data_IF_168547381105
#
_entry.id   IF_168547381105
#
_cell.length_a   1.000
_cell.length_b   1.000
_cell.length_c   1.000
_cell.angle_alpha   90.00
_cell.angle_beta   90.00
_cell.angle_gamma   90.00
#
_symmetry.space_group_name_H-M   'P 1'
#
loop_
_entity.id
_entity.type
_entity.pdbx_description
1 polymer ?
#
# COMPACT_ATOMS: atom_id res chain seq x y z
N UNK A 1 -42.03 -19.23 21.72
CA UNK A 1 -40.69 -20.13 21.67
C UNK A 1 -39.90 -20.89 20.93
N UNK A 2 -39.00 -20.09 20.60
CA UNK A 2 -38.16 -20.41 19.75
C UNK A 2 -36.63 -20.03 19.93
N UNK A 3 -36.09 -20.37 21.10
CA UNK A 3 -34.78 -20.17 21.23
C UNK A 3 -33.91 -20.23 19.88
N UNK A 4 -33.69 -19.36 19.67
CA UNK A 4 -32.23 -18.76 18.76
C UNK A 4 -31.12 -18.27 19.34
N UNK A 5 -30.29 -19.43 19.58
CA UNK A 5 -29.00 -19.85 20.63
C UNK A 5 -28.04 -18.24 19.57
N UNK A 6 -27.72 -17.18 20.91
CA UNK A 6 -26.61 -15.88 20.52
C UNK A 6 -25.82 -15.97 21.77
N UNK A 7 -25.15 -17.23 22.42
CA UNK A 7 -23.86 -17.60 23.10
C UNK A 7 -22.64 -16.97 22.47
N UNK A 8 -22.67 -15.78 21.71
CA UNK A 8 -21.39 -15.13 21.18
C UNK A 8 -20.77 -14.66 21.94
N UNK A 9 -19.70 -15.37 22.87
CA UNK A 9 -18.81 -14.88 23.63
C UNK A 9 -18.37 -14.40 22.11
N UNK A 10 -18.04 -13.05 22.24
CA UNK A 10 -17.17 -12.50 21.13
C UNK A 10 -15.94 -12.49 21.75
N UNK A 11 -14.64 -13.63 21.65
CA UNK A 11 -13.55 -13.13 21.98
C UNK A 11 -12.58 -12.15 20.73
N UNK A 12 -11.98 -11.11 21.45
CA UNK A 12 -11.77 -10.34 20.51
C UNK A 12 -9.56 -10.83 20.87
N UNK A 13 -8.84 -10.69 19.36
CA UNK A 13 -7.41 -11.32 19.61
C UNK A 13 -6.84 -9.58 19.88
N UNK A 14 -6.08 -9.52 20.97
CA UNK A 14 -5.25 -8.39 21.34
C UNK A 14 -4.03 -8.09 20.91
N UNK A 15 -3.41 -7.48 19.98
CA UNK A 15 -2.33 -7.20 19.23
C UNK A 15 -1.64 -6.31 20.23
N UNK A 16 -0.33 -6.19 20.67
CA UNK A 16 0.47 -4.69 21.36
C UNK A 16 0.62 -3.93 20.34
N UNK A 17 0.47 -2.38 20.96
CA UNK A 17 0.78 -1.63 19.93
C UNK A 17 1.77 -0.49 20.73
N UNK A 18 2.62 0.65 19.89
CA UNK A 18 3.09 2.05 20.39
C UNK A 18 2.96 2.77 19.08
N UNK A 19 3.11 3.89 19.73
CA UNK A 19 3.42 4.94 18.76
C UNK A 19 5.28 5.33 18.79
N UNK A 20 5.34 5.03 17.50
CA UNK A 20 7.19 5.28 16.80
C UNK A 20 7.03 6.07 16.20
N UNK A 21 8.49 7.52 16.40
CA UNK A 21 9.08 8.22 15.85
C UNK A 21 9.69 8.97 16.68
N UNK A 22 10.14 10.75 16.87
CA UNK A 22 9.42 11.21 15.87
C UNK A 22 9.68 11.19 14.09
N UNK A 23 8.68 11.42 13.23
CA UNK A 23 9.15 11.45 11.84
C UNK A 23 8.74 12.79 11.65
N UNK A 24 9.21 13.44 10.48
CA UNK A 24 9.27 14.58 10.02
C UNK A 24 8.95 14.34 8.54
N UNK A 25 7.73 14.51 7.91
CA UNK A 25 7.45 14.65 6.13
C UNK A 25 7.90 16.17 5.72
N UNK A 26 8.10 15.61 4.11
CA UNK A 26 8.20 17.10 3.67
C UNK A 26 7.64 16.64 2.15
N UNK A 27 7.00 17.76 1.22
CA UNK A 27 6.95 17.43 0.10
C UNK A 27 4.83 17.42 0.18
N UNK A 28 4.07 16.33 -0.59
CA UNK A 28 2.92 16.30 -0.53
C UNK A 28 2.29 16.55 1.00
N UNK A 29 2.85 15.63 1.77
CA UNK A 29 2.86 15.86 3.55
C UNK A 29 3.68 16.24 3.69
N UNK A 30 3.17 17.32 4.23
CA UNK A 30 3.92 18.26 5.11
C UNK A 30 3.45 17.95 6.56
N UNK A 31 4.64 17.81 7.88
CA UNK A 31 4.40 17.24 9.21
C UNK A 31 6.00 17.64 9.84
N UNK A 32 5.65 17.87 11.10
CA UNK A 32 7.01 17.76 12.15
C UNK A 32 6.40 16.90 13.17
N UNK A 33 7.44 16.40 13.64
CA UNK A 33 7.63 15.65 15.15
C UNK A 33 6.38 14.59 15.20
N UNK A 34 5.77 13.80 14.05
CA UNK A 34 4.75 13.36 14.19
C UNK A 34 5.20 11.64 14.64
N UNK A 35 4.06 11.16 15.38
CA UNK A 35 4.30 10.15 16.06
C UNK A 35 3.35 8.93 15.27
N UNK A 36 4.01 8.02 14.67
CA UNK A 36 3.14 6.74 13.87
C UNK A 36 3.03 5.60 15.28
N UNK A 37 1.82 4.99 15.32
CA UNK A 37 1.17 4.33 15.87
C UNK A 37 1.50 2.96 14.74
N UNK A 38 1.80 1.62 15.42
CA UNK A 38 1.92 0.60 14.65
C UNK A 38 1.88 -1.06 15.77
N UNK A 39 0.87 -1.63 15.31
CA UNK A 39 0.70 -2.69 16.01
C UNK A 39 1.35 -4.26 15.74
N UNK A 40 1.78 -4.66 16.11
CA UNK A 40 2.49 -5.63 16.14
C UNK A 40 2.80 -6.71 17.46
N UNK A 41 3.15 -7.95 17.15
CA UNK A 41 3.96 -8.86 18.01
C UNK A 41 5.34 -9.12 17.64
N UNK A 42 5.93 -8.68 16.39
CA UNK A 42 7.07 -8.33 16.77
C UNK A 42 7.52 -7.30 17.05
N UNK A 43 7.71 -6.95 18.74
CA UNK A 43 8.12 -5.77 19.48
C UNK A 43 9.43 -5.21 18.90
N UNK A 44 10.53 -6.10 18.35
CA UNK A 44 12.22 -5.37 17.56
C UNK A 44 11.62 -4.50 16.65
N UNK A 45 10.43 -4.51 16.17
CA UNK A 45 9.89 -3.79 14.56
C UNK A 45 9.83 -2.00 15.52
N UNK A 46 9.44 -2.10 16.46
CA UNK A 46 9.23 -0.53 17.01
C UNK A 46 10.73 0.18 17.63
N UNK A 47 11.87 0.07 18.01
CA UNK A 47 12.97 0.82 17.61
C UNK A 47 13.86 0.29 16.69
N UNK A 48 13.57 -0.29 15.86
CA UNK A 48 14.21 -0.39 14.64
C UNK A 48 13.85 1.06 14.08
N UNK A 49 11.98 0.47 14.09
CA UNK A 49 11.40 1.96 12.89
C UNK A 49 11.70 3.15 13.54
N UNK A 50 12.05 3.73 14.92
CA UNK A 50 12.05 4.69 15.90
C UNK A 50 13.37 5.00 15.26
N UNK A 51 14.43 4.05 14.91
CA UNK A 51 15.97 4.41 15.04
C UNK A 51 16.05 5.17 13.31
N UNK A 52 15.35 4.72 12.15
CA UNK A 52 14.93 5.26 10.83
C UNK A 52 14.44 6.51 10.89
N UNK A 53 13.25 6.65 11.66
CA UNK A 53 12.86 8.01 11.77
C UNK A 53 13.81 8.96 12.41
N UNK A 54 14.35 8.85 13.32
CA UNK A 54 15.53 9.65 14.12
C UNK A 54 16.13 9.75 13.10
N UNK A 55 16.94 9.11 12.23
CA UNK A 55 17.82 9.45 11.48
C UNK A 55 17.52 10.13 10.05
N UNK A 56 16.04 9.92 9.34
CA UNK A 56 15.70 10.67 8.82
C UNK A 56 14.89 12.26 8.66
N UNK A 57 14.46 12.10 10.93
CA UNK A 57 14.36 13.93 10.97
C UNK A 57 15.71 14.53 11.12
N UNK A 58 16.74 14.16 11.74
CA UNK A 58 17.84 14.73 11.83
C UNK A 58 18.65 15.26 10.67
N UNK A 59 18.00 14.19 9.06
CA UNK A 59 18.40 14.39 7.90
C UNK A 59 17.43 15.20 6.73
N UNK A 60 17.12 16.06 7.69
CA UNK A 60 15.84 17.06 7.21
C UNK A 60 14.36 16.75 6.77
N UNK A 61 14.08 15.54 6.96
CA UNK A 61 12.90 14.82 7.05
C UNK A 61 12.91 13.97 5.24
N UNK A 62 12.15 13.08 5.33
CA UNK A 62 11.22 12.66 4.15
C UNK A 62 10.48 12.84 3.20
N UNK A 63 11.15 13.05 1.99
CA UNK A 63 10.15 13.57 0.97
C UNK A 63 9.03 12.41 0.48
N UNK A 64 8.20 12.84 0.45
CA UNK A 64 6.78 11.70 0.45
C UNK A 64 5.92 12.35 -1.09
N UNK A 65 5.77 11.63 -2.04
CA UNK A 65 5.01 11.69 -3.53
C UNK A 65 3.79 11.43 -3.87
N UNK A 66 3.05 11.03 -4.06
CA UNK A 66 2.08 10.50 -4.53
C UNK A 66 2.12 10.74 -5.87
N UNK A 67 2.22 9.42 -6.21
CA UNK A 67 2.88 9.67 -8.65
C UNK A 67 1.61 8.93 -8.86
N UNK A 68 0.40 8.32 -7.97
CA UNK A 68 -0.80 7.92 -8.64
C UNK A 68 -1.35 7.33 -7.77
N UNK A 69 -3.25 7.13 -7.89
CA UNK A 69 -4.38 7.07 -7.06
C UNK A 69 -5.17 6.60 -7.90
N UNK A 70 -5.54 5.14 -7.68
CA UNK A 70 -6.69 4.74 -8.60
C UNK A 70 -6.97 3.10 -7.57
N UNK A 71 -8.09 3.12 -7.65
CA UNK A 71 -9.04 1.69 -7.40
C UNK A 71 -9.49 0.97 -8.43
N UNK A 72 -9.12 -0.46 -8.78
CA UNK A 72 -9.42 -1.55 -9.82
C UNK A 72 -10.24 -2.43 -9.06
N UNK A 73 -11.58 -2.63 -10.40
CA UNK A 73 -12.16 -3.82 -10.45
C UNK A 73 -12.11 -4.41 -11.90
N UNK A 74 -11.58 -5.44 -11.87
CA UNK A 74 -11.94 -6.67 -13.08
C UNK A 74 -12.82 -7.30 -13.31
N UNK A 75 -13.98 -6.92 -14.20
CA UNK A 75 -14.87 -8.17 -15.00
C UNK A 75 -14.58 -9.02 -15.95
N UNK A 76 -15.14 -10.08 -16.05
CA UNK A 76 -14.88 -10.98 -17.19
C UNK A 76 -16.15 -11.62 -17.95
N UNK A 77 -16.28 -10.98 -18.97
CA UNK A 77 -17.45 -11.42 -20.31
C UNK A 77 -16.47 -12.16 -20.74
N UNK A 78 -17.41 -12.90 -21.76
CA UNK A 78 -17.39 -13.84 -22.55
C UNK A 78 -17.96 -13.52 -23.58
N UNK A 79 -17.15 -13.81 -25.20
CA UNK A 79 -17.82 -13.63 -26.47
C UNK A 79 -18.54 -14.76 -27.09
N UNK A 80 -18.63 -14.90 -28.14
CA UNK A 80 -18.71 -16.07 -29.07
C UNK A 80 -17.68 -16.66 -29.32
N UNK A 81 -16.79 -15.96 -30.03
CA UNK A 81 -15.44 -16.00 -29.87
C UNK A 81 -14.40 -14.53 -30.15
N UNK A 82 -12.89 -14.84 -30.44
CA UNK A 82 -12.01 -13.79 -30.28
C UNK A 82 -12.17 -12.62 -31.43
N UNK A 83 -12.85 -13.11 -32.33
CA UNK A 83 -13.24 -11.46 -33.04
C UNK A 83 -14.14 -10.61 -32.46
N UNK A 84 -15.14 -11.30 -32.30
CA UNK A 84 -16.69 -10.49 -31.40
C UNK A 84 -15.86 -10.06 -30.18
N UNK A 85 -15.18 -10.50 -29.48
CA UNK A 85 -14.49 -9.90 -28.60
C UNK A 85 -13.88 -8.38 -28.75
N UNK A 86 -13.38 -8.64 -29.90
CA UNK A 86 -12.31 -7.27 -30.12
C UNK A 86 -13.00 -6.74 -30.45
N UNK A 87 -14.11 -7.10 -31.44
CA UNK A 87 -15.03 -5.76 -32.41
C UNK A 87 -16.13 -4.97 -30.81
N UNK A 88 -16.40 -5.88 -29.99
CA UNK A 88 -16.96 -5.30 -28.37
C UNK A 88 -15.92 -4.54 -28.15
N UNK A 89 -15.02 -4.71 -27.37
CA UNK A 89 -14.16 -4.12 -27.36
C UNK A 89 -13.99 -2.62 -27.55
N UNK A 90 -13.62 -2.49 -28.96
CA UNK A 90 -13.02 -1.31 -29.67
C UNK A 90 -14.75 -0.40 -29.58
N UNK A 91 -15.73 -1.11 -29.42
CA UNK A 91 -16.79 -0.38 -29.07
C UNK A 91 -17.09 0.34 -27.94
N UNK A 92 -16.77 -0.84 -26.77
CA UNK A 92 -16.53 -0.10 -25.42
C UNK A 92 -15.54 0.82 -25.10
N UNK A 93 -14.47 1.01 -25.54
CA UNK A 93 -13.56 2.19 -25.46
C UNK A 93 -14.19 3.36 -25.79
N UNK A 94 -14.59 2.93 -27.11
CA UNK A 94 -15.58 4.69 -27.61
C UNK A 94 -16.24 4.86 -27.26
N UNK A 95 -17.22 4.36 -25.62
CA UNK A 95 -18.15 4.83 -25.11
C UNK A 95 -17.81 5.53 -23.74
N UNK A 96 -16.41 5.68 -23.69
CA UNK A 96 -16.00 6.32 -22.16
C UNK A 96 -17.01 7.60 -21.40
N UNK A 97 -17.64 7.91 -21.71
CA UNK A 97 -18.63 9.33 -21.25
C UNK A 97 -20.31 8.43 -21.15
N UNK A 98 -20.70 7.39 -21.66
CA UNK A 98 -21.82 6.58 -21.35
C UNK A 98 -21.43 5.86 -20.01
N UNK A 99 -19.89 5.23 -20.15
CA UNK A 99 -19.68 4.32 -19.33
C UNK A 99 -19.17 4.89 -17.95
N UNK A 100 -18.61 6.29 -17.93
CA UNK A 100 -18.63 7.43 -16.79
C UNK A 100 -20.45 7.67 -16.34
N UNK A 101 -20.87 7.95 -17.26
CA UNK A 101 -22.60 8.43 -16.85
C UNK A 101 -23.04 7.29 -15.74
N UNK A 102 -22.62 5.47 -16.49
CA UNK A 102 -23.72 4.37 -15.40
C UNK A 102 -22.51 4.57 -14.16
N UNK A 103 -21.32 4.35 -13.98
CA UNK A 103 -20.24 4.41 -12.94
C UNK A 103 -21.24 5.58 -11.74
N UNK A 104 -21.33 7.13 -12.29
CA UNK A 104 -21.60 7.69 -11.31
C UNK A 104 -23.03 7.32 -10.64
N UNK A 105 -23.79 7.03 -11.24
CA UNK A 105 -24.74 6.16 -10.40
C UNK A 105 -24.45 5.44 -8.94
N UNK A 106 -23.29 4.80 -8.84
CA UNK A 106 -22.67 4.33 -7.89
C UNK A 106 -22.42 5.00 -6.68
N UNK A 107 -21.65 6.02 -7.35
CA UNK A 107 -21.12 6.99 -6.19
C UNK A 107 -20.72 8.38 -6.97
N UNK A 108 -20.80 9.46 -6.08
CA UNK A 108 -20.29 10.89 -6.53
C UNK A 108 -18.55 10.92 -6.72
N UNK A 109 -18.47 9.86 -6.43
CA UNK A 109 -16.51 9.68 -5.84
C UNK A 109 -15.65 9.00 -6.92
N UNK A 110 -16.86 8.40 -7.07
CA UNK A 110 -16.03 6.87 -8.72
C UNK A 110 -16.28 7.73 -9.93
N UNK A 111 -14.83 7.87 -10.50
CA UNK A 111 -14.78 8.77 -11.39
C UNK A 111 -13.71 7.42 -12.26
N UNK A 112 -14.20 7.60 -13.38
CA UNK A 112 -13.54 6.26 -14.62
C UNK A 112 -12.39 7.40 -15.11
N UNK A 113 -10.71 6.86 -14.46
CA UNK A 113 -9.91 7.71 -14.90
C UNK A 113 -9.36 6.73 -16.47
N UNK A 114 -9.64 5.25 -15.98
CA UNK A 114 -8.73 4.28 -17.33
C UNK A 114 -10.11 3.31 -17.59
N UNK A 115 -10.04 2.54 -18.77
CA UNK A 115 -10.14 1.14 -19.12
C UNK A 115 -9.23 0.38 -19.58
N UNK A 116 -8.37 -0.49 -18.79
CA UNK A 116 -8.20 -1.51 -19.31
C UNK A 116 -7.97 -2.59 -19.78
N UNK A 117 -7.76 -3.30 -20.42
CA UNK A 117 -8.19 -4.79 -21.04
C UNK A 117 -7.76 -6.18 -21.52
N UNK A 118 -7.71 -7.27 -21.16
CA UNK A 118 -7.20 -8.75 -21.70
C UNK A 118 -7.91 -9.20 -22.80
N UNK A 119 -7.70 -10.24 -23.95
CA UNK A 119 -8.69 -10.35 -24.55
C UNK A 119 -7.52 -12.07 -24.54
N UNK A 120 -8.39 -13.47 -23.84
CA UNK A 120 -7.94 -14.98 -24.10
C UNK A 120 -8.95 -15.80 -24.58
N UNK A 121 -9.01 -15.99 -25.90
CA UNK A 121 -9.85 -16.61 -26.51
C UNK A 121 -11.05 -16.10 -26.61
N UNK A 122 -11.89 -16.18 -26.56
CA UNK A 122 -12.84 -15.31 -26.56
C UNK A 122 -13.44 -14.61 -24.97
N UNK A 123 -13.00 -15.02 -24.06
CA UNK A 123 -12.65 -14.21 -22.76
C UNK A 123 -12.57 -12.74 -22.77
N UNK A 124 -13.29 -11.93 -22.13
CA UNK A 124 -12.80 -10.38 -22.19
C UNK A 124 -12.56 -10.02 -20.89
N UNK A 125 -11.21 -9.83 -20.68
CA UNK A 125 -11.36 -9.38 -19.15
C UNK A 125 -10.88 -7.64 -19.29
N UNK A 126 -11.78 -6.83 -18.43
CA UNK A 126 -12.39 -5.52 -18.39
C UNK A 126 -11.70 -4.50 -17.40
N UNK A 127 -10.67 -4.39 -17.10
CA UNK A 127 -10.52 -3.57 -15.41
C UNK A 127 -10.82 -2.33 -15.74
N UNK A 128 -11.74 -1.90 -14.76
CA UNK A 128 -12.39 -0.52 -14.56
C UNK A 128 -11.26 -0.19 -13.55
N UNK A 129 -10.46 1.06 -13.52
CA UNK A 129 -10.03 2.17 -13.07
C UNK A 129 -10.71 3.64 -12.51
N UNK A 130 -10.67 3.91 -10.99
CA UNK A 130 -11.82 4.55 -10.54
C UNK A 130 -10.87 5.36 -9.43
N UNK A 131 -10.96 6.94 -9.46
CA UNK A 131 -10.99 7.73 -8.39
C UNK A 131 -11.75 6.66 -6.75
N UNK A 132 -11.49 7.06 -5.64
CA UNK A 132 -12.61 6.66 -4.44
C UNK A 132 -12.38 7.71 -3.42
N UNK A 133 -12.00 9.04 -3.69
CA UNK A 133 -11.49 9.28 -2.65
C UNK A 133 -10.97 9.64 -1.32
N UNK A 134 -11.47 9.29 0.04
CA UNK A 134 -10.83 8.85 1.38
C UNK A 134 -11.18 7.58 1.73
N UNK A 135 -11.47 6.41 0.57
CA UNK A 135 -12.03 5.01 0.60
C UNK A 135 -11.24 4.44 0.28
N UNK A 136 -10.60 2.98 0.82
CA UNK A 136 -9.69 2.29 0.14
C UNK A 136 -10.34 2.04 -0.60
N UNK A 137 -11.89 1.85 -1.35
CA UNK A 137 -12.47 1.78 -2.39
C UNK A 137 -12.88 0.72 -3.38
N UNK A 138 -12.47 -0.60 -2.42
CA UNK A 138 -13.47 -1.43 -2.88
C UNK A 138 -14.72 -1.67 -3.56
N UNK A 139 -14.93 -1.58 -2.19
CA UNK A 139 -16.86 -1.80 -2.53
C UNK A 139 -17.60 -0.55 -3.27
N UNK A 140 -17.00 0.69 -3.24
CA UNK A 140 -17.40 1.61 -4.66
C UNK A 140 -17.26 0.98 -5.81
N UNK A 141 -15.53 0.47 -6.40
CA UNK A 141 -15.05 -0.01 -7.89
C UNK A 141 -16.06 -1.58 -8.14
N UNK A 142 -15.96 -2.67 -7.10
CA UNK A 142 -17.41 -3.19 -6.94
C UNK A 142 -18.95 -3.11 -7.45
N UNK A 143 -19.24 -2.01 -6.91
CA UNK A 143 -20.37 -1.28 -7.21
C UNK A 143 -20.74 -0.78 -8.34
N UNK A 144 -19.67 -0.13 -8.81
CA UNK A 144 -19.55 0.80 -10.33
C UNK A 144 -19.93 -1.18 -11.31
N UNK A 145 -19.01 -1.58 -11.11
CA UNK A 145 -18.77 -2.63 -11.88
C UNK A 145 -20.11 -3.75 -11.99
N UNK A 146 -20.60 -3.74 -11.13
CA UNK A 146 -22.22 -4.23 -10.73
C UNK A 146 -23.24 -3.64 -11.43
N UNK A 147 -22.79 -2.27 -11.56
CA UNK A 147 -24.06 -0.77 -12.41
C UNK A 147 -23.82 -1.14 -13.84
N UNK A 148 -22.52 -1.29 -14.66
CA UNK A 148 -22.03 -1.47 -15.81
C UNK A 148 -22.33 -2.53 -16.49
N UNK A 149 -22.14 -4.06 -15.37
CA UNK A 149 -22.62 -5.01 -16.21
C UNK A 149 -23.52 -5.46 -17.05
N UNK A 150 -24.67 -4.88 -16.13
CA UNK A 150 -25.89 -5.10 -16.88
C UNK A 150 -26.09 -4.22 -18.42
N UNK A 151 -25.94 -3.02 -17.94
CA UNK A 151 -25.70 -2.10 -19.57
C UNK A 151 -24.69 -2.95 -20.65
N UNK A 152 -23.79 -3.58 -20.28
CA UNK A 152 -22.76 -3.91 -21.40
C UNK A 152 -23.77 -5.33 -21.62
N UNK A 153 -24.31 -5.90 -21.16
CA UNK A 153 -25.13 -7.14 -21.37
C UNK A 153 -26.15 -7.09 -22.28
N UNK A 154 -26.94 -5.68 -22.13
CA UNK A 154 -28.00 -5.39 -22.25
C UNK A 154 -27.81 -4.44 -24.36
N UNK A 155 -27.04 -4.12 -23.56
CA UNK A 155 -26.01 -3.12 -25.34
C UNK A 155 -25.40 -4.49 -26.61
N UNK A 156 -24.87 -5.35 -25.60
CA UNK A 156 -24.03 -6.13 -26.74
C UNK A 156 -24.45 -7.43 -26.27
N UNK A 157 -25.86 -7.75 -26.96
CA UNK A 157 -26.23 -9.45 -26.21
C UNK A 157 -25.90 -10.52 -27.29
N UNK A 158 -24.31 -10.92 -27.63
CA UNK A 158 -23.81 -11.79 -27.81
C UNK A 158 -22.55 -11.74 -26.35
N UNK A 159 -22.28 -10.96 -25.48
CA UNK A 159 -21.63 -10.96 -24.21
C UNK A 159 -22.29 -11.58 -23.73
N UNK A 160 -21.72 -12.67 -22.45
CA UNK A 160 -22.20 -13.02 -21.37
C UNK A 160 -21.48 -12.86 -20.19
N UNK A 161 -22.22 -12.94 -19.12
CA UNK A 161 -21.26 -12.62 -17.55
C UNK A 161 -20.78 -13.93 -17.37
N UNK A 162 -19.04 -13.54 -17.03
CA UNK A 162 -18.98 -14.72 -16.18
C UNK A 162 -18.40 -14.02 -14.47
N UNK A 163 -18.03 -13.37 -14.27
CA UNK A 163 -17.35 -12.63 -12.84
C UNK A 163 -17.33 -11.40 -12.78
N UNK A 164 -17.91 -11.21 -11.62
CA UNK A 164 -17.51 -9.80 -11.59
C UNK A 164 -16.12 -9.28 -11.02
N UNK A 165 -15.22 -10.25 -11.05
CA UNK A 165 -13.77 -10.36 -10.21
C UNK A 165 -13.28 -11.23 -11.49
N UNK A 166 -12.42 -10.62 -12.42
CA UNK A 166 -11.66 -11.59 -12.82
C UNK A 166 -10.16 -11.89 -12.78
N UNK A 167 -10.11 -11.51 -11.46
CA UNK A 167 -8.17 -11.61 -10.86
C UNK A 167 -7.55 -10.83 -11.80
N UNK A 168 -8.05 -10.42 -13.07
CA UNK A 168 -7.31 -8.73 -13.37
C UNK A 168 -6.85 -7.15 -12.88
N UNK A 169 -8.19 -7.43 -11.43
CA UNK A 169 -7.90 -5.91 -10.34
C UNK A 169 -6.30 -5.79 -10.46
N UNK A 170 -6.15 -6.85 -9.94
CA UNK A 170 -5.70 -8.00 -8.90
C UNK A 170 -5.91 -7.59 -7.27
N UNK A 171 -7.22 -8.25 -6.59
CA UNK A 171 -7.02 -8.13 -4.96
C UNK A 171 -6.82 -9.25 -4.37
N UNK A 172 -5.95 -9.33 -3.68
CA UNK A 172 -5.30 -9.50 -2.53
C UNK A 172 -4.43 -10.91 -2.76
N UNK A 173 -3.77 -10.34 -4.40
CA UNK A 173 -2.74 -10.96 -4.93
C UNK A 173 -1.83 -10.46 -5.65
N UNK A 174 0.01 -10.93 -5.58
CA UNK A 174 0.82 -10.83 -6.21
C UNK A 174 0.51 -10.77 -7.88
N UNK A 175 0.74 -9.35 -8.64
CA UNK A 175 0.56 -8.90 -9.30
C UNK A 175 1.19 -8.29 -10.53
N UNK A 176 1.75 -8.49 -11.63
CA UNK A 176 2.25 -7.42 -12.38
C UNK A 176 1.78 -6.17 -12.64
N UNK A 177 0.44 -6.67 -12.91
CA UNK A 177 -0.79 -5.76 -13.43
C UNK A 177 -1.26 -4.57 -12.37
N UNK A 178 -0.85 -4.87 -11.26
CA UNK A 178 -0.92 -3.53 -9.95
C UNK A 178 0.41 -2.94 -10.20
N UNK A 179 1.54 -3.37 -10.46
CA UNK A 179 2.64 -2.65 -10.81
C UNK A 179 2.77 -2.01 -11.46
N UNK A 180 2.14 -2.42 -12.92
CA UNK A 180 2.65 -1.59 -14.11
C UNK A 180 1.08 -0.72 -14.17
N UNK A 181 0.22 -0.95 -14.01
CA UNK A 181 -1.07 -0.06 -13.88
C UNK A 181 -1.57 0.87 -13.10
N UNK A 182 -0.80 0.20 -11.94
CA UNK A 182 -1.18 0.73 -10.45
C UNK A 182 -2.38 0.59 -10.11
N UNK A 183 -2.50 0.21 -8.40
CA UNK A 183 -3.29 -0.07 -7.56
C UNK A 183 -3.44 0.57 -6.50
N UNK A 184 -4.59 1.25 -5.54
CA UNK A 184 -4.21 2.07 -4.75
C UNK A 184 -3.60 3.50 -4.78
N UNK A 185 -2.38 3.54 -4.16
CA UNK A 185 -1.89 4.98 -3.84
C UNK A 185 -0.58 4.42 -4.19
N UNK A 186 0.21 5.21 -5.46
CA UNK A 186 1.58 5.08 -5.90
C UNK A 186 2.20 5.72 -5.02
N UNK A 187 3.12 5.81 -4.06
CA UNK A 187 4.07 6.53 -2.80
C UNK A 187 5.59 6.61 -3.27
N UNK A 188 6.23 7.18 -3.65
CA UNK A 188 7.55 7.53 -3.49
C UNK A 188 8.20 8.41 -2.13
N UNK A 189 8.65 7.55 -1.43
CA UNK A 189 9.51 8.27 0.05
C UNK A 189 10.99 8.35 -0.44
N UNK A 190 11.37 9.00 -0.33
CA UNK A 190 13.06 9.27 -0.27
C UNK A 190 13.86 10.31 0.47
N UNK A 191 15.28 10.16 0.95
CA UNK A 191 15.47 11.35 1.85
C UNK A 191 17.14 10.94 1.46
N UNK A 192 18.34 11.86 1.46
CA UNK A 192 19.50 12.04 1.33
C UNK A 192 19.89 12.11 3.12
N UNK A 193 20.71 10.96 3.55
CA UNK A 193 21.06 10.99 4.65
C UNK A 193 22.80 11.27 4.87
N UNK A 194 23.29 12.26 5.85
CA UNK A 194 24.44 12.58 5.56
C UNK A 194 25.74 11.32 5.73
N UNK A 195 26.83 10.78 5.45
CA UNK A 195 27.87 10.37 5.74
C UNK A 195 27.99 9.83 7.28
N UNK A 196 28.52 10.97 8.25
CA UNK A 196 28.21 11.19 9.26
C UNK A 196 26.88 10.59 10.29
N UNK A 197 26.33 10.93 9.18
CA UNK A 197 24.37 10.17 10.27
C UNK A 197 24.35 8.76 10.06
N UNK A 198 25.02 8.20 8.74
CA UNK A 198 24.64 7.26 8.58
C UNK A 198 26.02 5.69 9.46
N UNK A 199 27.26 6.96 9.20
CA UNK A 199 28.51 6.46 10.54
C UNK A 199 27.71 6.17 12.08
N UNK A 200 27.10 7.01 12.43
CA UNK A 200 26.63 7.32 14.35
C UNK A 200 25.15 6.73 14.73
N UNK A 201 24.74 6.69 13.78
CA UNK A 201 22.98 6.54 13.95
C UNK A 201 22.82 5.18 13.22
N UNK A 202 23.33 4.88 12.42
CA UNK A 202 23.07 3.47 11.25
C UNK A 202 24.27 2.52 11.61
N UNK A 203 25.59 2.89 12.18
CA UNK A 203 26.46 2.11 12.06
C UNK A 203 27.06 1.37 11.21
N UNK A 204 26.71 2.13 9.77
CA UNK A 204 27.28 1.55 8.50
C UNK A 204 28.06 2.70 7.25
N UNK A 205 28.32 2.56 6.50
CA UNK A 205 28.32 3.68 5.50
C UNK A 205 27.30 3.16 4.48
N UNK A 206 27.43 4.93 3.35
CA UNK A 206 26.52 4.55 2.09
C UNK A 206 26.81 3.37 1.42
N UNK A 207 28.56 3.00 1.33
CA UNK A 207 28.34 1.86 -0.13
C UNK A 207 27.95 0.72 0.73
N UNK A 208 28.32 0.43 1.73
CA UNK A 208 27.91 -0.63 2.60
C UNK A 208 26.52 -0.73 2.33
N UNK A 209 25.71 -0.13 2.48
CA UNK A 209 24.09 -0.20 1.78
C UNK A 209 23.49 -0.54 0.74
N UNK A 210 24.79 0.26 -0.01
CA UNK A 210 24.21 -0.20 -1.18
C UNK A 210 25.20 -0.99 -1.65
N UNK A 211 26.13 -1.96 -1.66
CA UNK A 211 26.55 -3.01 -2.23
C UNK A 211 25.61 -4.09 -1.36
N UNK A 212 24.90 -3.94 -0.24
CA UNK A 212 23.92 -4.93 0.25
C UNK A 212 22.43 -4.93 -0.06
N UNK A 213 22.33 -3.86 -0.80
CA UNK A 213 20.68 -3.83 -1.31
C UNK A 213 20.98 -4.33 -2.54
N UNK A 214 21.91 -3.65 -3.41
CA UNK A 214 22.09 -4.77 -4.63
C UNK A 214 22.18 -6.11 -4.76
N UNK A 215 23.16 -6.60 -3.67
CA UNK A 215 23.05 -8.41 -3.61
C UNK A 215 22.05 -8.79 -3.13
N UNK A 216 21.34 -8.63 -2.17
CA UNK A 216 19.92 -8.75 -1.23
C UNK A 216 18.73 -8.77 -1.98
N UNK A 217 18.30 -7.36 -1.94
CA UNK A 217 17.21 -7.09 -2.44
C UNK A 217 16.93 -6.95 -3.78
N UNK A 218 17.88 -6.70 -4.91
CA UNK A 218 17.78 -6.86 -6.34
C UNK A 218 18.15 -7.95 -6.92
N UNK A 219 19.45 -8.77 -6.72
CA UNK A 219 19.76 -10.20 -7.14
C UNK A 219 19.28 -11.07 -6.42
N UNK A 220 19.32 -11.05 -4.94
CA UNK A 220 18.64 -11.89 -4.36
C UNK A 220 17.07 -12.38 -4.49
N UNK A 221 16.23 -11.12 -4.68
CA UNK A 221 14.80 -10.78 -5.56
C UNK A 221 14.90 -11.41 -6.92
N UNK A 222 15.75 -10.99 -7.66
CA UNK A 222 15.77 -11.72 -8.93
C UNK A 222 15.80 -13.36 -8.69
N UNK A 223 17.22 -14.02 -7.89
CA UNK A 223 16.67 -15.74 -7.95
C UNK A 223 15.96 -15.87 -7.24
N UNK A 224 15.44 -15.50 -6.17
CA UNK A 224 14.14 -16.14 -5.81
C UNK A 224 12.69 -15.73 -6.62
N UNK A 225 12.84 -15.42 -7.92
CA UNK A 225 11.25 -15.08 -8.52
C UNK A 225 10.57 -13.54 -8.02
N UNK A 226 11.46 -12.77 -7.09
CA UNK A 226 10.47 -11.65 -6.48
C UNK A 226 9.97 -10.82 -7.77
N UNK A 227 8.34 -10.85 -7.58
CA UNK A 227 8.03 -9.72 -8.91
C UNK A 227 7.63 -9.11 -7.96
N UNK A 228 8.73 -7.36 -8.70
CA UNK A 228 8.65 -6.22 -8.38
C UNK A 228 8.91 -6.07 -6.59
N UNK A 229 9.48 -6.63 -5.89
CA UNK A 229 10.03 -6.86 -4.89
C UNK A 229 11.52 -6.80 -4.08
N UNK A 230 12.23 -5.39 -4.69
CA UNK A 230 13.22 -5.42 -4.18
C UNK A 230 13.64 -4.70 -2.95
N UNK A 231 12.74 -5.14 -1.42
CA UNK A 231 12.80 -4.92 -0.13
C UNK A 231 13.48 -5.64 0.67
N UNK A 232 13.57 -5.56 1.74
CA UNK A 232 13.87 -6.68 3.07
C UNK A 232 12.57 -7.03 3.69
N UNK A 233 11.68 -6.01 4.06
CA UNK A 233 10.59 -6.43 4.95
C UNK A 233 9.44 -5.31 5.16
N UNK A 234 9.31 -4.41 3.85
CA UNK A 234 8.12 -4.02 4.21
C UNK A 234 6.89 -4.14 4.21
N UNK A 235 6.60 -5.22 4.25
CA UNK A 235 5.36 -6.06 5.26
C UNK A 235 5.11 -6.03 6.57
N UNK A 236 6.68 -5.52 7.06
CA UNK A 236 6.32 -6.02 8.67
C UNK A 236 5.60 -4.38 9.00
N UNK A 237 6.54 -3.75 8.12
CA UNK A 237 6.05 -2.10 8.73
C UNK A 237 4.63 -1.63 8.24
N UNK A 238 3.82 -2.10 6.94
CA UNK A 238 2.60 -1.99 6.41
C UNK A 238 2.02 -2.53 7.24
N UNK A 239 2.03 -4.07 7.61
CA UNK A 239 1.15 -4.94 8.56
C UNK A 239 0.69 -4.37 9.93
N UNK A 240 1.87 -3.78 10.50
CA UNK A 240 1.70 -3.01 11.79
C UNK A 240 0.60 -1.87 11.43
N UNK A 241 1.23 -1.13 10.47
CA UNK A 241 0.28 0.24 10.07
C UNK A 241 -1.03 -0.04 10.06
N UNK A 242 -1.54 -0.96 9.42
CA UNK A 242 -2.72 -1.85 8.97
C UNK A 242 -3.53 -2.14 9.81
N UNK A 243 -2.62 -2.89 11.05
CA UNK A 243 -3.89 -3.45 11.68
C UNK A 243 -3.86 -1.59 12.90
N UNK A 244 -3.00 -0.67 13.14
CA UNK A 244 -3.52 0.43 13.76
C UNK A 244 -4.11 1.15 13.42
N UNK A 245 -4.58 1.27 11.94
CA UNK A 245 -5.14 2.18 11.56
C UNK A 245 -6.35 1.59 10.81
N UNK A 246 -7.04 0.73 11.16
CA UNK A 246 -8.24 -0.26 10.57
C UNK A 246 -8.13 -0.34 9.07
N UNK A 247 -7.07 -0.65 8.41
CA UNK A 247 -7.18 -1.03 6.98
C UNK A 247 -7.49 -2.27 6.63
N UNK A 248 -7.98 -3.08 5.84
CA UNK A 248 -7.82 -4.02 5.24
C UNK A 248 -6.44 -5.01 5.27
N UNK A 249 -6.07 -6.10 6.59
CA UNK A 249 -4.79 -6.33 6.64
C UNK A 249 -4.23 -7.27 5.88
N UNK A 250 -5.17 -7.98 4.76
CA UNK A 250 -4.99 -8.76 3.41
C UNK A 250 -4.21 -7.89 2.24
N UNK A 251 -4.39 -6.78 2.49
CA UNK A 251 -4.28 -6.34 1.27
C UNK A 251 -2.24 -6.04 0.97
N UNK A 252 -1.82 -6.58 2.27
CA UNK A 252 -0.10 -6.75 2.69
C UNK A 252 0.32 -7.68 1.56
N UNK A 253 -0.39 -8.51 0.65
CA UNK A 253 0.12 -9.04 -0.18
C UNK A 253 -0.06 -8.31 -1.72
N UNK A 254 -0.55 -7.08 -1.79
CA UNK A 254 -0.36 -6.06 -3.14
C UNK A 254 0.73 -5.15 -2.44
N UNK A 255 0.61 -4.17 -1.09
CA UNK A 255 1.27 -3.07 -0.48
C UNK A 255 2.65 -3.72 -0.51
N UNK A 256 3.23 -4.82 -0.46
CA UNK A 256 4.09 -5.36 0.00
C UNK A 256 5.59 -5.46 -1.11
N UNK A 257 4.62 -5.23 -2.38
CA UNK A 257 5.14 -5.21 -3.59
C UNK A 257 5.96 -3.87 -3.47
N UNK A 258 7.53 -3.96 -3.17
CA UNK A 258 8.03 -2.59 -3.44
C UNK A 258 9.40 -2.23 -3.68
N UNK A 259 10.08 -1.40 -4.22
CA UNK A 259 11.21 -1.31 -4.74
C UNK A 259 11.91 -0.29 -3.76
N UNK A 260 13.36 -0.60 -2.70
CA UNK A 260 14.18 0.21 -2.74
C UNK A 260 15.21 0.58 -3.52
N UNK A 261 15.49 1.83 -3.89
CA UNK A 261 16.40 2.72 -5.06
C UNK A 261 17.52 3.15 -3.88
N UNK A 262 18.72 3.20 -3.97
CA UNK A 262 20.08 3.62 -2.87
C UNK A 262 21.30 3.28 -3.55
N UNK A 263 21.82 4.82 -2.90
CA UNK A 263 22.89 5.33 -4.45
C UNK A 263 23.79 5.83 -3.07
N UNK A 264 24.90 6.27 -3.79
CA UNK A 264 26.42 7.11 -3.28
C UNK A 264 25.74 8.18 -3.92
N UNK A 265 25.48 9.55 -3.49
CA UNK A 265 25.97 10.91 -3.91
C UNK A 265 26.79 11.66 -4.27
N UNK A 266 27.29 12.43 -5.25
CA UNK A 266 28.37 13.34 -5.44
C UNK A 266 29.21 13.62 -4.40
N UNK A 267 28.51 13.96 -3.13
CA UNK A 267 29.03 14.36 -1.86
C UNK A 267 29.01 13.30 -0.76
N UNK A 268 29.10 12.15 -1.22
CA UNK A 268 29.53 10.81 -0.52
C UNK A 268 28.34 10.39 0.35
N UNK A 269 27.48 11.27 0.52
CA UNK A 269 26.06 10.59 1.21
C UNK A 269 25.33 9.84 0.63
N UNK A 270 24.40 9.45 1.22
CA UNK A 270 23.35 8.54 1.27
C UNK A 270 22.28 8.76 0.67
N UNK A 271 21.62 8.48 -0.91
CA UNK A 271 20.28 8.54 -0.99
C UNK A 271 19.46 7.04 -0.90
N UNK A 272 18.28 7.55 -0.64
CA UNK A 272 17.30 6.30 -0.26
C UNK A 272 16.34 6.51 -0.14
N UNK A 273 15.31 5.57 -1.06
CA UNK A 273 14.51 5.58 -1.52
C UNK A 273 13.61 3.93 -1.47
N UNK A 274 12.26 4.50 -1.25
CA UNK A 274 10.88 3.28 -1.21
C UNK A 274 9.97 3.87 -1.91
N UNK A 275 9.63 2.79 -3.25
CA UNK A 275 8.72 2.79 -3.99
C UNK A 275 7.53 1.95 -3.51
N UNK A 276 6.20 2.59 -3.24
CA UNK A 276 5.08 1.52 -2.78
C UNK A 276 4.36 2.06 -3.75
N UNK A 277 3.78 1.19 -4.90
CA UNK A 277 3.13 1.21 -6.47
C UNK A 277 1.87 0.92 -5.59
N UNK A 278 0.95 0.17 -5.00
CA UNK A 278 0.10 -0.25 -4.45
C UNK A 278 -0.29 -0.31 -2.85
N UNK A 279 -0.47 0.84 -2.67
CA UNK A 279 -0.77 0.92 -1.19
C UNK A 279 -2.15 1.58 -1.34
N UNK A 280 -3.08 -0.41 -0.73
CA UNK A 280 -4.72 -0.30 -0.40
C UNK A 280 -4.61 0.85 0.70
N UNK A 281 -5.06 1.79 1.45
CA UNK A 281 -5.47 2.31 2.06
C UNK A 281 -6.70 3.51 1.99
N UNK A 282 -7.02 3.71 3.27
CA UNK A 282 -8.45 4.47 3.59
C UNK A 282 -8.62 5.53 4.94
N UNK A 283 -9.35 6.41 4.73
CA UNK A 283 -9.55 6.80 6.37
C UNK A 283 -10.82 6.95 6.58
N UNK A 284 -11.54 6.35 5.49
CA UNK A 284 -12.93 6.28 6.17
C UNK A 284 -13.41 4.82 5.67
N UNK A 285 -14.40 3.97 5.67
CA UNK A 285 -15.15 2.60 5.33
C UNK A 285 -15.53 1.76 6.81
N UNK A 286 -14.95 0.87 6.09
CA UNK A 286 -14.81 -0.58 6.99
C UNK A 286 -13.75 -0.51 8.07
N UNK A 287 -13.81 -0.83 9.45
CA UNK A 287 -12.70 -0.54 9.98
C UNK A 287 -12.85 0.46 10.92
N UNK A 288 -13.02 1.49 10.36
CA UNK A 288 -13.02 2.95 11.09
C UNK A 288 -14.04 3.40 12.22
N UNK A 289 -14.62 2.20 12.61
CA UNK A 289 -16.05 2.43 13.63
C UNK A 289 -15.19 2.10 14.99
N UNK A 290 -14.34 1.87 14.86
CA UNK A 290 -13.15 1.48 16.71
C UNK A 290 -12.41 2.48 17.17
N UNK A 291 -13.04 2.78 18.26
CA UNK A 291 -12.06 4.19 19.34
C UNK A 291 -10.92 4.25 18.75
N UNK A 292 -9.98 3.22 19.01
CA UNK A 292 -8.50 2.99 18.73
C UNK A 292 -7.95 4.19 17.46
N UNK A 293 -8.79 2.88 16.13
CA UNK A 293 -8.00 3.77 15.03
C UNK A 293 -8.90 5.06 15.09
N UNK A 294 -9.89 5.45 15.41
CA UNK A 294 -10.58 6.69 15.22
C UNK A 294 -9.22 7.92 15.54
N UNK A 295 -8.89 7.29 16.86
CA UNK A 295 -7.99 8.23 17.88
C UNK A 295 -6.38 8.23 17.24
N UNK A 296 -6.05 7.43 16.30
CA UNK A 296 -5.10 6.79 15.82
C UNK A 296 -5.18 7.67 14.53
N UNK A 297 -6.07 7.82 13.40
CA UNK A 297 -6.35 8.64 12.70
C UNK A 297 -6.35 9.74 12.61
N UNK A 298 -7.13 10.53 13.59
CA UNK A 298 -6.79 11.65 14.09
C UNK A 298 -5.28 12.09 14.31
N UNK A 299 -4.79 11.48 15.54
CA UNK A 299 -3.21 11.36 15.82
C UNK A 299 -2.52 11.61 14.21
N UNK A 300 -2.79 10.78 13.66
CA UNK A 300 -2.06 11.06 12.26
C UNK A 300 -2.49 11.71 11.07
N UNK A 301 -3.98 13.32 11.59
CA UNK A 301 -4.10 13.96 10.98
C UNK A 301 -4.95 13.64 9.21
N UNK A 302 -5.39 12.86 9.92
CA UNK A 302 -6.09 11.58 8.55
C UNK A 302 -7.86 11.65 8.55
N UNK A 303 -8.33 12.62 9.52
CA UNK A 303 -9.79 13.09 9.41
C UNK A 303 -10.33 14.12 9.60
N UNK A 304 -9.58 15.38 8.80
CA UNK A 304 -9.45 16.17 8.39
C UNK A 304 -10.72 16.62 7.47
N UNK A 305 -12.07 16.84 8.24
CA UNK A 305 -13.27 17.40 7.68
C UNK A 305 -13.16 18.55 6.32
N UNK A 306 -12.70 19.09 6.39
CA UNK A 306 -12.18 20.42 5.34
C UNK A 306 -11.02 19.86 4.10
N UNK A 307 -10.66 18.82 4.39
CA UNK A 307 -10.01 18.37 3.47
C UNK A 307 -10.53 18.08 2.10
N UNK A 308 -10.00 18.30 0.72
CA UNK A 308 -10.65 17.89 -0.51
C UNK A 308 -10.81 16.57 -0.81
N UNK A 309 -11.43 16.02 -1.25
CA UNK A 309 -11.45 14.17 -1.50
C UNK A 309 -10.77 13.68 -1.79
N UNK A 310 -9.96 12.71 -0.68
CA UNK A 310 -8.77 11.70 -0.69
C UNK A 310 -7.60 12.49 -0.29
N UNK A 311 -7.60 13.54 0.33
CA UNK A 311 -6.38 13.89 0.52
C UNK A 311 -5.94 13.55 1.99
N UNK A 312 -7.34 13.04 3.13
CA UNK A 312 -6.97 12.16 4.11
C UNK A 312 -5.98 10.91 3.96
N UNK A 313 -7.13 10.15 2.55
CA UNK A 313 -6.64 8.80 1.90
C UNK A 313 -4.58 9.09 1.43
N UNK A 314 -4.73 10.00 1.24
CA UNK A 314 -3.41 10.51 0.23
C UNK A 314 -2.35 10.60 1.74
N UNK A 315 -2.57 11.31 2.80
CA UNK A 315 -1.97 11.60 3.85
C UNK A 315 -1.44 10.09 4.34
N UNK A 316 -2.30 9.51 4.43
CA UNK A 316 -2.17 8.31 5.05
C UNK A 316 -1.50 7.66 4.60
N UNK A 317 -1.24 7.44 3.45
CA UNK A 317 -0.42 6.52 2.58
C UNK A 317 0.91 7.07 2.15
N UNK A 318 0.84 8.14 2.16
CA UNK A 318 2.48 8.60 2.80
C UNK A 318 3.05 8.57 4.11
N UNK A 319 2.19 8.42 4.77
CA UNK A 319 2.56 8.01 6.12
C UNK A 319 3.15 6.67 6.22
N UNK A 320 2.11 5.62 5.52
CA UNK A 320 2.80 4.37 5.91
C UNK A 320 3.79 4.00 4.56
N UNK A 321 4.06 4.92 3.67
CA UNK A 321 5.11 4.53 2.70
C UNK A 321 6.65 5.54 3.80
N UNK A 322 6.48 6.30 4.21
CA UNK A 322 7.53 6.73 5.55
C UNK A 322 7.74 5.68 6.39
N UNK A 323 7.08 5.44 6.92
CA UNK A 323 7.01 3.94 7.70
C UNK A 323 7.95 2.78 7.58
N UNK A 324 7.24 2.82 5.97
CA UNK A 324 8.03 1.32 5.77
C UNK A 324 9.72 1.92 5.26
N UNK A 325 9.81 2.64 4.78
CA UNK A 325 11.09 3.47 4.51
C UNK A 325 12.00 3.34 5.82
N UNK A 326 11.53 4.27 6.60
CA UNK A 326 12.52 4.16 7.74
C UNK A 326 12.57 2.39 8.57
N UNK A 327 11.88 1.62 8.48
CA UNK A 327 11.93 0.34 8.89
C UNK A 327 13.02 -0.44 7.61
N UNK A 328 12.93 -0.14 6.68
CA UNK A 328 14.14 -0.70 5.59
C UNK A 328 15.09 -0.35 5.74
N UNK A 329 15.43 0.94 5.99
CA UNK A 329 16.83 1.65 6.17
C UNK A 329 17.73 1.19 7.18
N UNK A 330 16.91 1.04 8.21
CA UNK A 330 16.99 0.79 9.81
C UNK A 330 17.87 -0.98 9.50
N UNK A 331 16.71 -2.02 9.07
CA UNK A 331 16.99 -3.11 8.62
C UNK A 331 17.93 -3.37 7.97
N UNK A 332 18.09 -2.97 6.32
CA UNK A 332 19.71 -2.89 5.92
C UNK A 332 20.68 -2.29 6.38
N UNK A 333 20.74 -1.35 7.18
CA UNK A 333 21.93 -0.97 8.10
C UNK A 333 21.94 -1.91 8.90
N UNK A 334 21.55 -2.38 9.66
CA UNK A 334 22.05 -3.51 11.01
C UNK A 334 22.52 -4.84 9.83
N UNK A 335 22.04 -5.03 8.77
CA UNK A 335 22.43 -6.89 8.19
C UNK A 335 23.65 -6.29 7.66
N UNK A 336 24.07 -5.16 7.43
CA UNK A 336 25.89 -5.00 7.02
C UNK A 336 26.80 -5.08 7.93
N UNK A 337 25.83 -5.66 9.33
CA UNK A 337 26.91 -5.50 10.47
C UNK A 337 26.63 -6.97 10.72
N UNK A 338 27.34 -8.14 10.57
CA UNK A 338 27.07 -9.20 11.10
C UNK A 338 27.26 -9.98 12.46
N UNK A 339 26.30 -10.13 12.74
CA UNK A 339 25.19 -10.65 13.95
C UNK A 339 24.79 -9.19 14.97
N UNK A 340 24.74 -8.46 14.49
CA UNK A 340 23.74 -6.94 15.02
C UNK A 340 22.20 -7.10 14.73
N UNK A 341 21.64 -7.93 14.19
CA UNK A 341 20.26 -8.41 13.56
C UNK A 341 19.86 -9.12 15.46
N UNK A 342 20.35 -10.12 15.26
CA UNK A 342 20.12 -11.12 16.22
C UNK A 342 20.52 -10.79 17.32
N UNK A 343 21.53 -9.71 17.80
CA UNK A 343 22.07 -9.35 19.08
C UNK A 343 20.80 -8.65 19.28
N UNK A 344 19.89 -7.67 18.89
CA UNK A 344 19.29 -6.56 19.02
C UNK A 344 17.74 -7.47 19.26
N UNK A 345 17.28 -8.76 18.44
CA UNK A 345 16.50 -9.12 18.70
C UNK A 345 16.60 -9.80 20.10
N UNK A 346 17.49 -10.48 20.62
CA UNK A 346 17.90 -11.34 22.23
C UNK A 346 18.18 -9.85 23.33
N UNK A 347 18.47 -8.91 22.99
CA UNK A 347 18.37 -8.06 24.13
C UNK A 347 17.18 -7.41 24.15
N UNK A 348 16.23 -7.04 22.94
CA UNK A 348 14.95 -6.42 23.63
C UNK A 348 13.54 -7.73 23.80
N UNK A 349 13.80 -8.98 23.38
CA UNK A 349 12.84 -9.77 23.98
C UNK A 349 13.31 -10.11 25.24
N UNK A 350 14.16 -10.41 25.65
CA UNK A 350 14.86 -10.57 27.47
C UNK A 350 14.43 -9.57 28.47
N UNK A 351 14.29 -8.42 27.49
CA UNK A 351 13.83 -6.93 28.44
C UNK A 351 13.04 -6.87 28.94
N UNK A 352 11.72 -7.43 27.59
CA UNK A 352 9.99 -7.37 28.25
C UNK A 352 9.76 -8.60 28.84
N UNK A 353 10.48 -9.55 28.71
CA UNK A 353 10.54 -10.66 29.77
C UNK A 353 10.44 -10.36 31.15
N UNK A 354 11.14 -9.25 31.51
CA UNK A 354 11.61 -8.99 32.76
C UNK A 354 11.03 -7.79 33.52
N UNK A 355 9.83 -7.69 32.88
CA UNK A 355 8.55 -6.52 33.23
C UNK A 355 7.47 -7.22 34.15
#
# INVERSE_FOLDING_TARGET
>A
MTTESMNQTSSFAQIPMQSVGPFKLIGDVCTDDLMVPMATYETPLWPSVARGARVTHHSGGIRVTVMDERMSRSILLEAPDASVARERLRHIQQRQGELQAIISESSRFAKLIALNWQVVGNLIYLRLELTTGDASGHNMVTNAADKLIPWLLETYGDLSYVSISANYCTDKKVSAVNGILGRGKNVVCETAIPRKLCQRFLKTTPEALVDLHIKKDLIGSIVSGGLRSANAHVANMLLGFYLATGQDAANIVEGSQAINHVEVTSDGDLYFSTTLPNLIVGSVGNGKGLEFVQQNLEQLGCLNPNAEPGENARRLACIAGATALCGELSLLAAQTNPGELMAAHIKLERSEKSV
#
